data_IF_381789495277
#
_entry.id   IF_381789495277
#
_cell.length_a   1.000
_cell.length_b   1.000
_cell.length_c   1.000
_cell.angle_alpha   90.00
_cell.angle_beta   90.00
_cell.angle_gamma   90.00
#
_symmetry.space_group_name_H-M   'P 1'
#
loop_
_entity.id
_entity.type
_entity.pdbx_description
1 polymer ?
#
# COMPACT_ATOMS: atom_id res chain seq x y z
N UNK A 1 -47.57 31.05 34.62
CA UNK A 1 -47.61 29.96 33.90
C UNK A 1 -46.06 29.44 33.78
N UNK A 2 -46.05 28.01 33.67
CA UNK A 2 -45.33 27.29 33.79
C UNK A 2 -44.26 27.02 33.01
N UNK A 3 -42.64 26.36 33.57
CA UNK A 3 -41.23 26.74 33.28
C UNK A 3 -40.36 25.70 34.20
N UNK A 4 -40.40 25.07 34.39
CA UNK A 4 -39.90 24.28 35.19
C UNK A 4 -38.36 23.66 34.35
N UNK A 5 -37.08 23.78 34.72
CA UNK A 5 -35.87 22.90 33.78
C UNK A 5 -35.26 22.21 35.35
N UNK A 6 -35.49 21.05 35.88
CA UNK A 6 -34.44 20.57 36.82
C UNK A 6 -33.56 20.04 35.87
N UNK A 7 -32.17 19.34 36.02
CA UNK A 7 -31.56 19.03 36.25
C UNK A 7 -31.21 17.73 34.79
N UNK A 8 -30.24 17.47 34.32
CA UNK A 8 -29.28 16.23 34.65
C UNK A 8 -27.72 16.12 34.21
N UNK A 9 -27.38 15.80 35.13
CA UNK A 9 -25.55 15.61 35.30
C UNK A 9 -25.29 14.75 34.47
N UNK A 10 -24.60 14.11 33.58
CA UNK A 10 -23.52 13.14 32.99
C UNK A 10 -21.69 13.64 32.63
N UNK A 11 -21.66 13.25 33.58
CA UNK A 11 -19.56 13.29 33.48
C UNK A 11 -19.54 12.00 33.27
N UNK A 12 -18.97 11.82 32.18
CA UNK A 12 -18.87 10.31 32.01
C UNK A 12 -17.38 10.00 32.15
N UNK A 13 -16.34 10.47 33.30
CA UNK A 13 -15.27 9.79 33.67
C UNK A 13 -14.94 8.19 33.68
N UNK A 14 -14.73 7.59 32.62
CA UNK A 14 -14.03 6.05 32.73
C UNK A 14 -12.04 6.09 33.25
N UNK A 15 -11.88 5.94 34.38
CA UNK A 15 -10.78 5.83 34.61
C UNK A 15 -10.84 4.02 35.33
N UNK A 16 -9.63 3.29 34.95
CA UNK A 16 -8.58 2.61 35.04
C UNK A 16 -8.67 0.88 34.75
N UNK A 17 -7.77 0.77 34.33
CA UNK A 17 -7.29 -0.57 34.36
C UNK A 17 -7.29 -1.82 33.50
N UNK A 18 -6.37 -2.01 32.77
CA UNK A 18 -6.59 -3.36 32.93
C UNK A 18 -4.50 -3.24 31.96
N UNK A 19 -3.66 -3.35 33.29
CA UNK A 19 -2.30 -3.99 32.74
C UNK A 19 -2.00 -5.57 33.02
N UNK A 20 -1.42 -6.03 31.85
CA UNK A 20 -1.31 -7.49 30.91
C UNK A 20 0.34 -6.89 30.48
N UNK A 21 1.26 -7.51 31.29
CA UNK A 21 2.32 -8.02 30.50
C UNK A 21 2.94 -9.40 30.02
N UNK A 22 3.25 -9.70 29.43
CA UNK A 22 3.90 -10.83 28.62
C UNK A 22 3.08 -11.25 27.17
N UNK A 23 3.48 -11.39 26.11
CA UNK A 23 5.02 -12.25 25.57
C UNK A 23 5.97 -12.01 24.50
N UNK A 24 7.04 -12.07 24.77
CA UNK A 24 7.79 -11.82 24.24
C UNK A 24 7.74 -12.95 22.82
N UNK A 25 7.94 -12.20 21.46
CA UNK A 25 8.02 -13.02 20.41
C UNK A 25 9.47 -13.12 19.76
N UNK A 26 10.39 -13.36 19.80
CA UNK A 26 12.13 -13.28 19.27
C UNK A 26 11.78 -12.82 18.02
N UNK A 27 12.30 -11.52 16.86
CA UNK A 27 11.98 -11.46 15.84
C UNK A 27 13.66 -12.09 15.64
N UNK A 28 13.97 -13.55 15.40
CA UNK A 28 14.80 -14.10 15.12
C UNK A 28 14.73 -13.32 13.45
N UNK A 29 15.71 -13.53 12.80
CA UNK A 29 16.12 -13.01 11.30
C UNK A 29 16.03 -11.35 10.57
N UNK A 30 16.80 -10.53 11.39
CA UNK A 30 16.54 -9.61 10.44
C UNK A 30 18.02 -9.83 10.09
N UNK A 31 17.86 -10.39 8.61
CA UNK A 31 19.01 -10.48 7.85
C UNK A 31 19.45 -8.60 7.30
N UNK A 32 20.19 -8.43 8.27
CA UNK A 32 21.48 -6.90 7.18
C UNK A 32 21.94 -7.44 5.85
N UNK A 33 21.17 -7.29 4.95
CA UNK A 33 22.31 -7.27 3.80
C UNK A 33 23.74 -6.20 3.88
N UNK A 34 24.52 -6.80 4.62
CA UNK A 34 25.73 -5.71 4.81
C UNK A 34 26.40 -6.56 3.36
N UNK A 35 27.30 -5.00 2.75
CA UNK A 35 28.17 -5.58 1.60
C UNK A 35 29.34 -6.19 2.05
N UNK A 36 29.94 -6.72 0.73
CA UNK A 36 31.36 -7.09 1.13
C UNK A 36 31.40 -8.35 0.26
N UNK A 37 31.83 -8.18 -1.41
CA UNK A 37 33.54 -7.79 -1.13
C UNK A 37 33.88 -9.00 -1.92
N UNK A 38 33.79 -9.35 -3.15
CA UNK A 38 34.30 -10.52 -3.76
C UNK A 38 35.76 -10.83 -3.56
N UNK A 39 35.78 -11.98 -3.54
CA UNK A 39 37.02 -12.91 -3.55
C UNK A 39 36.46 -14.15 -4.29
N UNK A 40 37.26 -14.94 -5.58
CA UNK A 40 36.76 -15.93 -6.04
C UNK A 40 38.47 -16.46 -5.43
N UNK A 41 38.13 -17.77 -4.70
CA UNK A 41 39.09 -18.74 -4.99
C UNK A 41 38.61 -19.55 -5.95
N UNK A 42 40.26 -19.98 -6.82
CA UNK A 42 40.24 -21.03 -7.57
C UNK A 42 40.62 -22.41 -6.81
N UNK A 43 39.59 -23.54 -7.90
CA UNK A 43 40.69 -24.89 -7.76
C UNK A 43 39.69 -26.13 -7.02
N UNK A 44 38.98 -26.90 -7.13
CA UNK A 44 39.16 -28.30 -7.01
C UNK A 44 38.16 -29.15 -7.69
N UNK A 45 38.97 -30.20 -8.57
CA UNK A 45 37.89 -31.41 -9.26
C UNK A 45 37.43 -32.37 -8.40
N UNK A 46 35.96 -32.18 -8.28
CA UNK A 46 35.22 -33.04 -7.57
C UNK A 46 34.13 -33.14 -7.77
N UNK A 47 33.12 -33.71 -8.51
CA UNK A 47 31.90 -34.31 -8.67
C UNK A 47 31.21 -34.44 -7.64
N UNK A 48 30.20 -32.66 -7.24
CA UNK A 48 29.55 -32.39 -6.39
C UNK A 48 28.32 -31.54 -7.15
N UNK A 49 26.95 -31.58 -7.18
CA UNK A 49 26.48 -30.67 -7.84
C UNK A 49 26.81 -30.03 -7.13
N UNK A 50 26.42 -28.17 -7.05
CA UNK A 50 26.78 -26.88 -5.43
C UNK A 50 25.62 -27.25 -4.91
N UNK A 51 25.67 -27.11 -3.73
CA UNK A 51 23.90 -27.22 -3.18
C UNK A 51 23.58 -25.89 -3.59
N UNK A 52 22.39 -26.42 -4.19
CA UNK A 52 21.24 -25.77 -4.34
C UNK A 52 20.77 -24.59 -3.30
N UNK A 53 21.14 -23.99 -2.27
CA UNK A 53 20.70 -23.05 -1.25
C UNK A 53 20.62 -21.71 -1.67
N UNK A 54 20.55 -21.66 -2.76
CA UNK A 54 19.41 -20.29 -2.90
C UNK A 54 18.02 -21.08 -2.28
N UNK A 55 17.62 -20.80 -1.29
CA UNK A 55 16.54 -20.92 -0.81
C UNK A 55 15.57 -20.64 -1.82
N UNK A 56 14.29 -21.35 -2.34
CA UNK A 56 13.52 -21.43 -3.33
C UNK A 56 12.98 -19.96 -2.77
N UNK A 57 12.69 -18.96 -3.00
CA UNK A 57 11.83 -18.39 -2.89
C UNK A 57 10.47 -18.58 -3.96
N UNK A 58 9.95 -19.34 -3.84
CA UNK A 58 8.54 -19.76 -4.27
C UNK A 58 7.78 -18.68 -3.40
N UNK A 59 7.45 -17.77 -3.92
CA UNK A 59 6.44 -16.54 -3.91
C UNK A 59 5.15 -17.54 -4.04
N UNK A 60 4.09 -17.03 -3.40
CA UNK A 60 2.60 -17.40 -3.71
C UNK A 60 1.80 -17.26 -5.29
N UNK A 61 1.03 -17.49 -5.72
CA UNK A 61 0.77 -17.85 -7.05
C UNK A 61 0.53 -16.30 -7.32
N UNK A 62 1.16 -15.78 -8.58
CA UNK A 62 0.84 -14.31 -9.48
C UNK A 62 -0.43 -13.98 -9.17
N UNK A 63 -1.31 -12.68 -8.89
CA UNK A 63 -2.23 -12.58 -8.86
C UNK A 63 -2.87 -11.18 -9.45
N UNK A 64 -4.32 -10.93 -10.16
CA UNK A 64 -4.61 -9.71 -11.22
C UNK A 64 -4.75 -8.85 -9.68
N UNK A 65 -4.11 -7.71 -9.62
CA UNK A 65 -4.29 -6.51 -9.04
C UNK A 65 -5.70 -5.85 -9.15
N UNK A 66 -6.29 -5.42 -10.70
CA UNK A 66 -6.84 -4.49 -10.86
C UNK A 66 -8.15 -5.29 -11.48
N UNK A 67 -9.13 -5.06 -11.16
CA UNK A 67 -10.66 -5.14 -12.13
C UNK A 67 -11.16 -4.85 -13.30
N UNK A 68 -10.78 -3.73 -13.49
CA UNK A 68 -11.09 -3.27 -15.30
C UNK A 68 -9.37 -3.76 -16.04
N UNK A 69 -10.12 -4.59 -16.81
CA UNK A 69 -8.98 -5.08 -17.84
C UNK A 69 -9.17 -4.90 -19.14
N UNK A 70 -9.83 -3.80 -19.91
CA UNK A 70 -9.84 -3.44 -20.93
C UNK A 70 -8.47 -2.24 -21.35
N UNK A 71 -8.30 -2.12 -22.39
CA UNK A 71 -6.98 -1.58 -22.79
C UNK A 71 -6.01 -1.79 -22.14
N UNK A 72 -4.80 -0.92 -21.37
CA UNK A 72 -3.33 -0.82 -20.65
C UNK A 72 -3.83 -0.31 -19.42
N UNK A 73 -2.97 -1.03 -18.26
CA UNK A 73 -2.69 -0.56 -17.11
C UNK A 73 -0.78 -0.59 -16.54
N UNK A 74 -0.42 0.45 -16.50
CA UNK A 74 0.81 0.95 -15.86
C UNK A 74 1.28 1.42 -15.16
N UNK A 75 2.34 1.32 -15.00
CA UNK A 75 3.16 2.20 -13.80
C UNK A 75 2.39 2.04 -12.48
N UNK A 76 2.62 0.66 -12.00
CA UNK A 76 1.93 0.07 -10.42
C UNK A 76 2.89 1.01 -9.40
N UNK A 77 1.98 1.33 -8.55
CA UNK A 77 3.36 1.73 -6.86
C UNK A 77 2.57 0.95 -6.05
N UNK A 78 3.16 0.60 -4.98
CA UNK A 78 2.23 0.06 -4.23
C UNK A 78 3.50 0.34 -2.57
N UNK A 79 2.04 0.60 -1.60
CA UNK A 79 2.59 0.98 -0.02
C UNK A 79 1.90 -0.16 0.85
N UNK A 80 2.78 -0.57 1.98
CA UNK A 80 2.27 -1.10 2.94
C UNK A 80 1.10 -0.02 4.31
N UNK A 81 0.08 -0.75 4.65
CA UNK A 81 -0.36 -0.70 5.77
C UNK A 81 -0.12 -1.40 7.24
N UNK A 82 -0.97 -0.59 8.06
CA UNK A 82 -0.69 -1.81 9.34
C UNK A 82 -1.48 -3.14 9.39
N UNK A 83 -0.73 -4.35 9.93
CA UNK A 83 -1.16 -5.53 9.87
C UNK A 83 -0.99 -6.28 8.87
N UNK A 84 0.42 -5.70 8.15
CA UNK A 84 0.66 -6.59 6.57
C UNK A 84 -0.27 -6.09 5.30
N UNK A 85 -1.24 -5.21 5.49
CA UNK A 85 -1.82 -4.64 4.47
C UNK A 85 -1.51 -3.70 3.88
N UNK A 86 -2.35 -3.84 2.65
CA UNK A 86 -1.00 -3.13 1.65
C UNK A 86 -2.67 -2.25 0.27
N UNK A 87 -1.92 -1.31 -0.06
CA UNK A 87 -2.58 -0.68 -1.52
C UNK A 87 -1.64 -0.67 -2.66
N UNK A 88 -2.14 -0.82 -3.44
CA UNK A 88 -1.81 -0.81 -5.12
C UNK A 88 -2.52 0.13 -6.12
N UNK A 89 -1.77 1.32 -6.25
CA UNK A 89 -1.94 2.17 -7.56
C UNK A 89 -1.74 2.13 -8.52
N UNK A 90 -2.11 2.43 -9.75
CA UNK A 90 -1.86 2.17 -11.29
C UNK A 90 -2.13 3.74 -12.12
N UNK A 91 -1.94 3.62 -13.48
CA UNK A 91 -2.58 4.77 -14.54
C UNK A 91 -3.50 3.46 -15.14
N UNK A 92 -3.95 3.79 -15.65
CA UNK A 92 -5.48 3.24 -16.96
C UNK A 92 -5.80 3.78 -17.75
N UNK A 93 -5.56 3.30 -19.07
CA UNK A 93 -6.17 4.07 -20.20
C UNK A 93 -7.53 3.94 -20.42
N UNK A 94 -8.51 4.95 -20.61
CA UNK A 94 -9.95 5.33 -20.76
C UNK A 94 -10.54 4.49 -20.02
N UNK A 95 -9.90 4.22 -18.55
CA UNK A 95 -11.19 3.90 -17.84
C UNK A 95 -11.87 4.29 -17.08
N UNK A 96 -12.06 6.31 -17.16
CA UNK A 96 -12.80 6.93 -16.55
C UNK A 96 -14.02 7.85 -18.57
N UNK A 97 -13.30 7.10 -18.87
CA UNK A 97 -13.86 7.74 -20.33
C UNK A 97 -13.31 8.79 -21.35
N UNK A 98 -11.88 9.55 -20.65
CA UNK A 98 -10.81 9.76 -21.46
C UNK A 98 -9.41 9.63 -21.27
N UNK A 99 -8.60 10.14 -21.38
CA UNK A 99 -7.12 9.44 -21.26
C UNK A 99 -6.59 8.79 -19.73
N UNK A 100 -5.73 9.19 -19.53
CA UNK A 100 -5.22 8.42 -18.89
C UNK A 100 -5.80 8.48 -17.43
N UNK A 101 -6.34 7.66 -16.72
CA UNK A 101 -6.86 8.31 -14.89
C UNK A 101 -5.74 7.39 -14.21
N UNK A 102 -5.31 7.65 -12.55
CA UNK A 102 -4.68 7.04 -11.60
C UNK A 102 -6.17 6.13 -11.30
N UNK A 103 -5.82 4.48 -10.76
CA UNK A 103 -6.79 3.92 -9.88
C UNK A 103 -5.68 3.52 -8.95
N UNK A 104 -6.89 2.47 -7.91
CA UNK A 104 -6.23 1.84 -6.83
C UNK A 104 -6.89 0.32 -6.44
N UNK A 105 -6.36 -0.33 -5.34
CA UNK A 105 -6.67 -1.35 -4.47
C UNK A 105 -6.34 -1.55 -3.85
N UNK A 106 -7.27 -1.58 -2.66
CA UNK A 106 -6.80 -1.91 -1.13
C UNK A 106 -6.64 -3.65 -0.47
N UNK A 107 -5.65 -4.20 -0.46
CA UNK A 107 -5.80 -5.22 -0.17
C UNK A 107 -5.13 -5.68 1.08
N UNK A 108 -5.96 -6.78 2.11
CA UNK A 108 -5.45 -7.04 3.20
C UNK A 108 -4.76 -7.78 3.34
N UNK A 109 -3.75 -7.69 4.26
CA UNK A 109 -2.34 -9.18 4.46
C UNK A 109 -2.50 -10.38 4.16
N UNK A 110 -3.63 -11.41 3.46
CA UNK A 110 -3.86 -12.43 3.03
C UNK A 110 -3.75 -12.16 1.69
N UNK A 111 -3.91 -10.68 0.92
CA UNK A 111 -3.95 -10.33 -0.73
C UNK A 111 -5.00 -10.44 -0.77
N UNK A 112 -6.05 -10.37 0.08
CA UNK A 112 -7.87 -10.37 -0.66
C UNK A 112 -7.93 -8.75 -0.76
N UNK A 113 -8.51 -8.68 -2.19
CA UNK A 113 -9.23 -7.29 -2.21
C UNK A 113 -9.91 -6.97 -1.10
N UNK A 114 -9.67 -5.60 -0.48
CA UNK A 114 -10.72 -5.24 0.31
C UNK A 114 -11.25 -3.44 -0.24
N UNK A 115 -12.84 -3.64 -0.87
CA UNK A 115 -13.63 -3.05 -1.49
C UNK A 115 -13.64 -3.21 -2.48
N UNK A 116 -14.25 -2.18 -3.85
CA UNK A 116 -13.88 -2.42 -4.90
C UNK A 116 -12.77 -1.54 -5.25
N UNK A 117 -11.97 -1.45 -6.63
CA UNK A 117 -11.42 -0.66 -7.20
C UNK A 117 -11.74 1.00 -7.08
N UNK A 118 -11.16 1.88 -6.80
CA UNK A 118 -10.81 3.15 -7.06
C UNK A 118 -10.61 4.07 -8.07
N UNK A 119 -11.00 5.08 -7.75
CA UNK A 119 -10.49 5.99 -8.94
C UNK A 119 -9.74 6.85 -8.22
N UNK A 120 -8.91 7.42 -8.04
CA UNK A 120 -7.86 8.17 -7.60
C UNK A 120 -8.31 9.81 -7.60
N UNK A 121 -7.66 9.89 -9.04
CA UNK A 121 -8.07 11.50 -9.51
C UNK A 121 -9.64 11.43 -9.46
N UNK A 122 -9.94 13.05 -9.58
CA UNK A 122 -10.96 13.58 -9.14
C UNK A 122 -11.53 14.26 -10.85
N UNK A 123 -10.39 14.93 -10.81
CA UNK A 123 -10.14 15.59 -12.62
C UNK A 123 -10.15 14.07 -13.41
N UNK A 124 -10.82 14.12 -14.67
CA UNK A 124 -10.73 13.12 -15.46
C UNK A 124 -10.41 13.80 -17.10
N UNK A 125 -10.17 15.07 -17.27
CA UNK A 125 -10.17 15.46 -18.77
C UNK A 125 -8.70 15.18 -18.96
N UNK A 126 -8.36 14.66 -19.97
CA UNK A 126 -7.26 14.14 -20.32
C UNK A 126 -6.00 13.18 -19.29
N UNK A 127 -5.23 13.72 -19.30
CA UNK A 127 -4.09 12.43 -18.58
C UNK A 127 -3.82 13.16 -17.30
N UNK A 128 -4.38 12.01 -16.31
CA UNK A 128 -3.87 12.12 -14.87
C UNK A 128 -2.28 10.40 -15.14
N UNK A 129 -1.29 11.20 -14.66
CA UNK A 129 -0.08 10.00 -15.20
C UNK A 129 1.39 9.50 -13.85
N UNK A 130 1.41 8.92 -14.03
CA UNK A 130 2.76 8.53 -12.96
C UNK A 130 2.29 8.34 -11.50
N UNK A 131 1.54 8.10 -10.93
CA UNK A 131 1.43 7.73 -9.88
C UNK A 131 2.59 7.14 -8.70
N UNK A 132 2.14 7.66 -7.68
CA UNK A 132 3.40 7.36 -6.00
C UNK A 132 2.63 7.63 -5.15
N UNK A 133 2.94 6.50 -4.03
CA UNK A 133 1.92 6.37 -3.26
C UNK A 133 2.88 6.34 -1.43
N UNK A 134 2.55 6.90 -0.77
CA UNK A 134 2.91 6.74 0.51
C UNK A 134 1.92 6.49 2.01
N UNK A 135 2.35 5.63 2.67
CA UNK A 135 1.70 5.65 3.83
C UNK A 135 1.88 6.46 4.63
N UNK A 136 0.93 6.69 5.76
CA UNK A 136 1.27 8.08 6.92
C UNK A 136 0.58 7.34 8.12
N UNK A 137 1.93 7.69 9.40
CA UNK A 137 1.68 7.27 10.61
C UNK A 137 0.50 6.68 11.11
N UNK A 138 -0.83 7.24 11.04
CA UNK A 138 -2.01 7.75 11.04
C UNK A 138 -2.96 6.67 10.38
N UNK A 139 -2.30 5.54 9.36
CA UNK A 139 -2.85 4.55 8.99
C UNK A 139 -3.58 5.18 7.56
N UNK A 140 -3.77 6.28 7.48
CA UNK A 140 -4.01 6.74 5.82
C UNK A 140 -2.81 6.83 5.13
N UNK A 141 -2.92 7.37 3.72
CA UNK A 141 -2.33 7.47 2.48
C UNK A 141 -2.09 8.54 1.70
N UNK A 142 -1.51 8.99 1.10
CA UNK A 142 -1.10 9.59 0.13
C UNK A 142 -0.82 9.39 -1.46
N UNK A 143 -1.75 9.65 -1.90
CA UNK A 143 -1.39 9.50 -3.43
C UNK A 143 -1.07 10.86 -4.40
N UNK A 144 -0.11 10.76 -4.93
CA UNK A 144 0.50 11.98 -5.74
C UNK A 144 0.78 11.34 -7.19
N UNK A 145 0.62 12.06 -8.27
CA UNK A 145 0.25 11.79 -9.91
C UNK A 145 0.64 13.51 -10.68
N UNK A 146 1.48 13.43 -11.67
CA UNK A 146 1.60 14.59 -12.68
C UNK A 146 0.23 14.05 -13.71
N UNK A 147 -0.19 15.46 -14.42
CA UNK A 147 -1.23 15.33 -15.43
C UNK A 147 -2.25 16.62 -15.15
N UNK A 148 -3.16 17.05 -15.70
CA UNK A 148 -4.18 18.21 -16.05
C UNK A 148 -4.74 18.30 -14.80
N UNK A 149 -5.39 19.45 -14.32
CA UNK A 149 -6.39 19.82 -13.26
C UNK A 149 -6.99 20.71 -13.37
N UNK A 150 -7.70 21.12 -12.19
CA UNK A 150 -8.65 22.27 -12.40
C UNK A 150 -8.02 24.00 -13.09
N UNK A 151 -7.19 23.89 -12.30
CA UNK A 151 -6.42 25.36 -12.61
C UNK A 151 -5.06 25.26 -13.70
N UNK A 152 -4.22 23.73 -14.14
CA UNK A 152 -3.09 23.86 -14.67
C UNK A 152 -3.31 22.99 -16.02
N UNK A 153 -3.15 23.22 -17.05
CA UNK A 153 -3.11 22.34 -18.40
C UNK A 153 -1.58 21.09 -17.49
N UNK A 154 -1.17 21.09 -17.09
CA UNK A 154 0.07 19.98 -16.35
C UNK A 154 0.73 20.79 -15.15
N UNK A 155 0.61 19.71 -14.26
CA UNK A 155 0.73 19.94 -12.53
C UNK A 155 0.84 18.40 -11.63
N UNK A 156 1.65 19.02 -10.51
CA UNK A 156 1.50 17.90 -9.37
C UNK A 156 0.53 17.73 -8.75
N UNK A 157 -0.15 16.55 -8.83
CA UNK A 157 -1.89 16.39 -7.62
C UNK A 157 -1.44 15.72 -6.78
N UNK A 158 -1.97 15.42 -5.45
CA UNK A 158 -2.61 14.52 -4.68
C UNK A 158 -3.83 14.59 -3.88
N UNK A 159 -4.13 13.45 -3.49
CA UNK A 159 -5.01 12.70 -3.06
C UNK A 159 -4.66 12.32 -1.63
N UNK A 160 -5.80 12.17 -0.75
CA UNK A 160 -5.47 11.48 0.52
C UNK A 160 -6.36 10.89 1.18
N UNK A 161 -6.16 9.81 1.80
CA UNK A 161 -7.20 8.82 1.82
C UNK A 161 -7.25 8.19 3.23
#
# INVERSE_FOLDING_TARGET
>A
MRGNANLRTSLVLFSLAALLLACVRDSAGARTHNGGGGTTPTDEGGGGTPPTGYGDFTGGPEFQVSTWTTHVQWNPSITSLFDGDFVVVWQSRYQDGSGEGVYGQRFDSSGNKVGAEFQVNIWTTDHQMHPSITSLSNGEFVVVWDGEGQSDDSGVYGQRF
#
